data_IF_312707721241
#
_entry.id   IF_312707721241
#
_cell.length_a   1.000
_cell.length_b   1.000
_cell.length_c   1.000
_cell.angle_alpha   90.00
_cell.angle_beta   90.00
_cell.angle_gamma   90.00
#
_symmetry.space_group_name_H-M   'P 1'
#
loop_
_entity.id
_entity.type
_entity.pdbx_description
1 polymer ?
#
# COMPACT_ATOMS: atom_id res chain seq x y z
N UNK A 1 -5.44 -19.90 -16.07
CA UNK A 1 -4.50 -18.93 -15.99
C UNK A 1 -4.62 -17.37 -15.77
N UNK A 2 -5.34 -17.07 -14.39
CA UNK A 2 -5.53 -15.11 -14.27
C UNK A 2 -4.48 -14.92 -14.35
N UNK A 3 -4.18 -14.26 -15.00
CA UNK A 3 -2.90 -13.28 -15.36
C UNK A 3 -3.19 -12.42 -14.24
N UNK A 4 -2.67 -11.92 -12.97
CA UNK A 4 -2.27 -10.72 -12.76
C UNK A 4 -3.11 -9.60 -12.53
N UNK A 5 -4.39 -9.20 -12.25
CA UNK A 5 -5.16 -8.05 -11.91
C UNK A 5 -4.38 -7.69 -10.74
N UNK A 6 -2.82 -7.29 -10.62
CA UNK A 6 -2.31 -6.70 -9.86
C UNK A 6 -2.50 -5.42 -10.37
N UNK A 7 -3.16 -4.94 -10.09
CA UNK A 7 -3.72 -3.47 -10.19
C UNK A 7 -2.90 -3.03 -9.27
N UNK A 8 -1.73 -2.21 -9.12
CA UNK A 8 -0.70 -1.65 -8.26
C UNK A 8 -1.20 0.02 -8.82
N UNK A 9 -2.20 0.39 -8.67
CA UNK A 9 -2.49 1.64 -8.34
C UNK A 9 -1.58 2.19 -7.39
N UNK A 10 -0.51 2.76 -7.86
CA UNK A 10 0.52 3.43 -6.61
C UNK A 10 -0.15 4.04 -5.92
N UNK A 11 -0.44 3.68 -4.62
CA UNK A 11 -0.83 4.79 -3.61
C UNK A 11 -0.60 5.88 -3.79
N UNK A 12 -1.88 6.90 -3.87
CA UNK A 12 -1.52 8.51 -2.99
C UNK A 12 -0.99 8.73 -1.81
N UNK A 13 -0.24 9.85 -1.62
CA UNK A 13 -0.25 10.46 -0.41
C UNK A 13 -1.44 10.99 0.38
N UNK A 14 -1.94 10.56 1.73
CA UNK A 14 -3.18 10.95 2.17
C UNK A 14 -2.68 12.46 3.16
N UNK A 15 -1.68 13.04 2.52
CA UNK A 15 -1.47 14.30 3.75
C UNK A 15 -2.06 15.36 3.52
N UNK A 16 -2.60 16.18 4.53
CA UNK A 16 -2.61 17.45 4.65
C UNK A 16 -2.53 18.50 3.29
N UNK A 17 -3.62 18.69 1.94
CA UNK A 17 -2.67 19.36 0.73
C UNK A 17 -2.31 18.58 -0.01
N UNK A 18 -1.61 17.11 0.21
CA UNK A 18 -1.19 16.83 -1.09
C UNK A 18 -1.45 15.04 -1.44
N UNK A 19 -1.32 15.41 -3.13
CA UNK A 19 -1.75 14.37 -3.57
C UNK A 19 -1.13 13.43 -4.65
N UNK A 20 0.26 14.04 -3.57
CA UNK A 20 1.50 13.23 -4.84
C UNK A 20 1.39 11.81 -4.87
N UNK A 21 1.92 10.95 -6.19
CA UNK A 21 1.75 9.56 -5.92
C UNK A 21 2.92 9.51 -5.14
N UNK A 22 2.75 7.81 -4.30
CA UNK A 22 3.56 7.42 -3.25
C UNK A 22 4.88 6.59 -3.68
N UNK A 23 5.41 6.28 -3.54
CA UNK A 23 6.78 5.51 -4.30
C UNK A 23 5.93 4.08 -4.61
N UNK A 24 6.81 3.24 -6.08
CA UNK A 24 6.35 1.68 -5.77
C UNK A 24 6.55 1.11 -5.12
N UNK A 25 7.40 0.96 -4.06
CA UNK A 25 7.97 0.26 -3.19
C UNK A 25 7.52 1.16 -1.87
N UNK A 26 7.43 0.05 -1.09
CA UNK A 26 6.62 0.64 0.67
C UNK A 26 8.06 0.77 1.46
N UNK A 27 8.41 1.79 1.91
CA UNK A 27 9.46 1.84 2.95
C UNK A 27 9.48 0.55 4.49
N UNK A 28 8.08 0.17 4.40
CA UNK A 28 8.19 -0.47 5.44
C UNK A 28 7.18 -1.64 5.34
N UNK A 29 6.76 -2.87 5.26
CA UNK A 29 6.43 -3.76 5.52
C UNK A 29 6.15 -4.72 6.85
N UNK A 30 4.66 -4.84 6.87
CA UNK A 30 4.52 -5.61 8.19
C UNK A 30 2.99 -6.30 7.78
N UNK A 31 3.46 -7.83 8.63
CA UNK A 31 2.02 -8.85 7.84
C UNK A 31 1.51 -9.47 9.56
N UNK A 32 0.53 -9.51 9.04
CA UNK A 32 -0.28 -10.15 10.66
C UNK A 32 -1.77 -10.87 9.71
N UNK A 33 -2.41 -11.82 10.68
CA UNK A 33 -3.37 -12.48 9.95
C UNK A 33 -4.36 -11.78 9.25
N UNK A 34 -4.66 -10.66 9.81
CA UNK A 34 -5.61 -9.60 8.65
C UNK A 34 -4.95 -9.09 7.13
N UNK A 35 -3.74 -9.76 7.38
CA UNK A 35 -2.72 -9.29 5.53
C UNK A 35 -1.76 -8.35 5.75
N UNK A 36 -0.86 -7.88 5.28
CA UNK A 36 -0.13 -7.14 4.46
C UNK A 36 -0.42 -5.71 4.77
N UNK A 37 0.30 -4.85 5.75
CA UNK A 37 0.22 -3.99 5.73
C UNK A 37 1.68 -2.95 5.37
N UNK A 38 1.67 -1.76 4.45
CA UNK A 38 2.66 -1.17 3.81
C UNK A 38 2.56 0.59 4.35
N UNK A 39 3.81 0.95 4.53
CA UNK A 39 3.99 1.97 4.90
C UNK A 39 5.20 3.03 3.82
N UNK A 40 4.01 3.93 3.56
CA UNK A 40 5.21 4.65 2.56
C UNK A 40 5.30 6.15 3.29
N UNK A 41 6.33 6.37 2.75
CA UNK A 41 6.92 7.58 3.48
C UNK A 41 7.00 8.84 2.38
N UNK A 42 6.34 9.96 1.91
CA UNK A 42 6.28 10.94 1.04
C UNK A 42 7.13 12.21 1.66
N UNK A 43 7.63 13.06 0.55
CA UNK A 43 8.28 14.00 0.88
C UNK A 43 8.11 14.98 0.99
N UNK A 44 6.50 15.24 2.08
CA UNK A 44 5.65 15.91 2.62
C UNK A 44 6.22 16.02 3.97
N UNK A 45 6.52 14.50 4.09
CA UNK A 45 6.66 14.27 5.52
C UNK A 45 5.42 13.30 6.13
N UNK A 46 4.44 13.21 5.65
CA UNK A 46 3.52 11.83 5.92
C UNK A 46 3.62 10.98 5.54
N UNK A 47 3.27 10.08 6.26
CA UNK A 47 3.06 8.56 6.28
C UNK A 47 1.62 8.18 6.24
N UNK A 48 1.68 7.25 4.69
CA UNK A 48 0.50 6.46 4.34
C UNK A 48 0.58 5.35 4.78
N UNK A 49 -0.68 4.32 5.21
CA UNK A 49 -0.50 2.98 5.21
C UNK A 49 -2.07 2.30 4.49
N UNK A 50 -1.37 1.37 3.58
CA UNK A 50 -2.41 0.54 2.82
C UNK A 50 -2.12 -0.45 3.32
N UNK A 51 -3.30 -1.57 3.35
CA UNK A 51 -3.56 -2.84 3.36
C UNK A 51 -3.72 -3.81 2.27
N UNK A 52 -2.67 -4.70 2.09
CA UNK A 52 -3.33 -5.30 0.93
C UNK A 52 -3.73 -7.11 1.88
N UNK A 53 -5.08 -7.39 1.10
CA UNK A 53 -5.49 -8.34 1.83
C UNK A 53 -4.86 -9.29 1.16
N UNK A 54 -4.54 -10.53 1.40
CA UNK A 54 -4.20 -11.62 0.47
C UNK A 54 -5.29 -12.74 0.28
N UNK A 55 -5.43 -12.80 -0.92
CA UNK A 55 -6.74 -13.04 -1.93
C UNK A 55 -6.87 -14.14 -1.36
N UNK A 56 -6.23 -15.38 -0.24
CA UNK A 56 -6.25 -16.55 0.23
C UNK A 56 -6.46 -16.69 2.16
N UNK A 57 -7.25 -15.57 2.38
CA UNK A 57 -7.24 -15.66 3.46
C UNK A 57 -9.20 -15.71 3.90
N UNK A 58 -10.02 -16.51 2.34
CA UNK A 58 -11.17 -16.57 2.64
C UNK A 58 -10.84 -18.36 2.72
N UNK A 59 -10.74 -19.10 3.67
CA UNK A 59 -11.36 -20.70 3.57
C UNK A 59 -11.48 -21.02 5.48
#
# INVERSE_FOLDING_TARGET
MIEELRNETTATCDGENCERRLAEEPTLTFRTEGGERRAYECRCGAVTVTVARDSESTR
#
